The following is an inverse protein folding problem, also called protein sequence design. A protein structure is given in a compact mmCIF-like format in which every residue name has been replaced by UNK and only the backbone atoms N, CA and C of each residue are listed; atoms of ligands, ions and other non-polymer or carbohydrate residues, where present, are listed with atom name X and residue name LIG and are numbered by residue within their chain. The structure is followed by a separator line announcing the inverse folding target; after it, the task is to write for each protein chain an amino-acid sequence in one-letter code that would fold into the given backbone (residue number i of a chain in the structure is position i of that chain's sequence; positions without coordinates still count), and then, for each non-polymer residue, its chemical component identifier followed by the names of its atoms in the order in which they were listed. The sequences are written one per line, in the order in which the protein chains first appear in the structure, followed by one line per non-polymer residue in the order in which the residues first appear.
data_IF_038759153558
#
_entry.id   IF_038759153558
#
_cell.length_a   1.000
_cell.length_b   1.000
_cell.length_c   1.000
_cell.angle_alpha   90.00
_cell.angle_beta   90.00
_cell.angle_gamma   90.00
#
_symmetry.space_group_name_H-M   'P 1'
#
loop_
_entity.id
_entity.type
_entity.pdbx_description
1 polymer ?
#
# COMPACT_ATOMS: atom_id res chain seq x y z
N UNK A 1 -1.89 -10.93 -2.11
CA UNK A 1 -1.01 -10.22 -0.96
C UNK A 1 -0.45 -9.39 -1.70
N UNK A 2 -0.04 -8.09 -1.62
CA UNK A 2 0.48 -7.62 -2.20
C UNK A 2 1.75 -6.74 -1.16
N UNK A 3 2.85 -7.24 -1.04
CA UNK A 3 3.79 -7.00 -0.12
C UNK A 3 4.58 -6.05 -0.83
N UNK A 4 4.21 -4.65 -0.92
CA UNK A 4 5.58 -3.40 -1.01
C UNK A 4 6.11 -2.97 -0.20
N UNK A 5 6.78 -3.74 0.44
CA UNK A 5 7.99 -2.85 1.26
C UNK A 5 8.94 -2.49 0.02
N UNK A 6 9.04 -1.03 0.70
CA UNK A 6 10.32 -0.19 -0.79
C UNK A 6 11.09 0.08 0.21
N UNK A 7 12.37 -0.35 0.28
CA UNK A 7 13.52 -0.32 0.92
C UNK A 7 13.77 1.19 0.01
N UNK A 8 13.65 2.52 0.67
CA UNK A 8 13.87 3.69 -0.18
C UNK A 8 14.17 4.54 1.03
N UNK A 9 15.41 5.56 0.71
CA UNK A 9 15.81 6.34 1.71
C UNK A 9 14.61 7.25 2.17
N UNK A 10 15.26 7.68 3.47
CA UNK A 10 14.28 8.07 4.53
C UNK A 10 13.54 8.83 4.75
N UNK A 11 14.16 10.11 3.29
CA UNK A 11 12.92 11.10 2.87
C UNK A 11 12.23 10.75 1.75
N UNK A 12 10.55 10.45 1.80
CA UNK A 12 9.89 9.95 0.51
C UNK A 12 8.90 10.59 0.32
N UNK A 13 8.68 10.80 -0.36
CA UNK A 13 7.20 11.69 -1.01
C UNK A 13 6.16 10.81 -2.62
N UNK A 14 5.66 9.90 -2.16
CA UNK A 14 4.67 9.15 -2.96
C UNK A 14 3.75 9.91 -3.70
N UNK A 15 3.98 10.19 -5.09
CA UNK A 15 3.20 10.11 -5.66
C UNK A 15 1.77 10.07 -5.49
N UNK A 16 0.78 11.46 -5.61
CA UNK A 16 -0.19 11.69 -5.74
C UNK A 16 -1.22 10.28 -6.58
N UNK A 17 -2.04 9.60 -6.35
CA UNK A 17 -2.76 8.78 -7.06
C UNK A 17 -3.82 8.38 -6.25
N UNK A 18 -4.99 7.43 -7.31
CA UNK A 18 -6.11 6.76 -6.85
C UNK A 18 -6.12 5.13 -7.10
N UNK A 19 -6.63 4.54 -6.35
CA UNK A 19 -6.84 3.13 -6.59
C UNK A 19 -8.09 2.77 -7.91
N UNK A 20 -8.10 1.93 -8.37
CA UNK A 20 -9.06 1.59 -9.64
C UNK A 20 -10.59 1.34 -9.43
N UNK A 21 -11.16 0.58 -8.15
CA UNK A 21 -12.06 0.24 -8.25
C UNK A 21 -12.72 0.52 -6.62
N UNK A 22 -13.81 0.74 -5.99
CA UNK A 22 -14.77 0.85 -5.05
C UNK A 22 -15.07 -0.52 -4.34
N UNK A 23 -14.60 -1.74 -4.91
CA UNK A 23 -14.66 -3.24 -4.51
C UNK A 23 -13.60 -3.22 -3.77
N UNK A 24 -12.71 -2.69 -3.15
CA UNK A 24 -11.92 -2.74 -1.85
C UNK A 24 -11.66 -1.59 -0.81
N UNK A 25 -11.26 -1.81 -0.01
CA UNK A 25 -10.89 -1.09 1.22
C UNK A 25 -9.48 -1.65 1.13
N UNK A 26 -8.76 -0.49 1.18
CA UNK A 26 -7.40 -0.64 2.04
C UNK A 26 -6.60 -0.47 3.35
N UNK A 27 -6.19 -0.83 3.78
CA UNK A 27 -5.79 -1.29 5.37
C UNK A 27 -4.31 -0.94 4.88
N UNK A 28 -3.75 0.11 6.16
CA UNK A 28 -2.26 0.36 6.35
C UNK A 28 -1.91 -0.33 7.76
N UNK A 29 -1.51 -1.31 7.83
CA UNK A 29 -0.70 -1.52 9.31
C UNK A 29 0.98 -0.98 9.64
N UNK A 30 0.64 -0.19 10.19
CA UNK A 30 1.92 0.79 10.80
C UNK A 30 3.07 -0.21 11.42
N UNK A 31 4.34 -0.93 11.28
CA UNK A 31 5.00 -1.60 11.49
C UNK A 31 6.02 -0.39 12.29
N UNK A 32 6.47 0.26 11.51
CA UNK A 32 7.48 1.11 12.09
C UNK A 32 7.44 2.72 12.01
N UNK A 33 7.47 3.63 12.52
CA UNK A 33 7.20 4.85 12.03
C UNK A 33 8.01 6.00 12.51
N UNK A 34 8.36 6.86 12.20
CA UNK A 34 9.10 8.18 12.62
C UNK A 34 8.17 8.50 13.76
N UNK A 35 9.35 9.36 14.98
CA UNK A 35 9.09 9.51 15.91
C UNK A 35 8.05 11.32 15.67
N UNK A 36 8.41 11.79 14.49
CA UNK A 36 7.34 13.04 14.21
C UNK A 36 6.47 13.27 13.14
N UNK A 37 5.13 12.64 13.48
CA UNK A 37 4.02 12.29 12.72
C UNK A 37 3.25 13.32 12.14
N UNK A 38 4.12 14.69 11.84
CA UNK A 38 3.57 15.96 11.33
C UNK A 38 4.49 15.54 10.22
N UNK A 39 5.78 15.09 10.09
CA UNK A 39 6.26 15.45 8.93
C UNK A 39 6.63 13.75 8.46
N UNK A 40 5.86 12.65 9.02
CA UNK A 40 5.52 11.45 8.53
C UNK A 40 4.13 11.55 8.70
N UNK A 41 3.41 12.04 6.98
CA UNK A 41 1.96 11.66 7.03
C UNK A 41 1.11 11.24 6.28
N UNK A 42 0.49 10.90 5.79
CA UNK A 42 -0.61 10.64 4.50
C UNK A 42 -2.12 11.48 4.59
N UNK A 43 -2.45 11.81 3.45
CA UNK A 43 -3.73 12.77 3.37
C UNK A 43 -4.72 11.87 1.90
N UNK A 44 -5.46 11.31 2.25
CA UNK A 44 -6.49 10.90 1.68
C UNK A 44 -7.42 11.64 1.34
N UNK A 45 -8.24 11.97 0.27
CA UNK A 45 -9.38 12.98 0.14
C UNK A 45 -9.07 14.43 0.88
N UNK A 46 -8.31 14.87 1.18
CA UNK A 46 -8.19 15.82 1.63
C UNK A 46 -8.01 15.83 3.24
N UNK A 47 -8.14 14.84 4.09
CA UNK A 47 -7.99 13.95 5.90
C UNK A 47 -6.49 14.20 5.50
N UNK A 48 -6.26 14.53 6.13
CA UNK A 48 -4.78 13.96 6.97
C UNK A 48 -4.29 13.13 8.08
N UNK A 49 -3.73 11.83 7.90
CA UNK A 49 -3.80 10.80 8.99
C UNK A 49 -1.99 10.78 9.04
N UNK A 50 -1.73 9.93 10.15
CA UNK A 50 -0.04 9.23 10.34
C UNK A 50 -0.77 8.07 11.06
N UNK A 51 0.17 7.07 10.56
CA UNK A 51 0.44 5.46 10.98
C UNK A 51 0.74 5.79 12.17
N UNK A 52 0.75 5.10 13.25
CA UNK A 52 1.11 4.64 14.27
C UNK A 52 1.86 3.16 14.75
N UNK A 53 1.66 2.22 14.92
CA UNK A 53 3.02 1.41 15.44
C UNK A 53 1.90 0.12 15.69
N UNK A 54 1.90 -0.68 15.36
CA UNK A 54 0.83 -1.88 15.26
C UNK A 54 -0.51 -1.31 15.47
N UNK A 55 -0.73 -0.12 14.62
CA UNK A 55 -2.26 0.62 14.92
C UNK A 55 -2.44 -0.01 13.22
N UNK A 56 -3.70 0.51 12.77
CA UNK A 56 -4.31 -0.14 11.08
C UNK A 56 -5.20 1.07 10.96
N UNK A 57 -4.90 1.91 9.69
CA UNK A 57 -5.55 2.94 9.24
C UNK A 57 -5.81 2.24 7.73
N UNK A 58 -7.64 2.61 7.52
CA UNK A 58 -8.39 2.09 6.72
C UNK A 58 -9.00 3.15 6.00
N UNK A 59 -8.94 3.40 4.43
CA UNK A 59 -9.51 4.38 3.80
C UNK A 59 -9.94 3.56 2.66
N UNK A 60 -10.64 4.30 1.94
CA UNK A 60 -10.89 4.09 0.56
C UNK A 60 -10.12 4.69 -0.32
N UNK A 61 -9.22 3.47 -1.09
CA UNK A 61 -8.21 3.93 -2.00
C UNK A 61 -8.49 4.45 -3.39
N UNK A 62 -9.79 4.83 -3.80
CA UNK A 62 -10.58 5.23 -4.62
C UNK A 62 -10.13 6.78 -4.71
N UNK A 63 -9.78 7.55 -3.72
CA UNK A 63 -9.76 8.83 -3.27
C UNK A 63 -8.03 8.63 -3.92
N UNK A 64 -8.14 9.98 -4.24
CA UNK A 64 -6.36 10.32 -4.10
C UNK A 64 -5.95 10.56 -3.33
N UNK A 65 -4.98 10.01 -2.43
CA UNK A 65 -4.16 9.72 -2.27
C UNK A 65 -2.77 10.24 -2.08
N UNK A 66 -1.66 10.30 -1.11
CA UNK A 66 -0.91 10.48 -1.05
C UNK A 66 0.14 10.85 0.36
N UNK A 67 1.45 10.43 0.98
CA UNK A 67 2.39 10.11 2.05
C UNK A 67 3.57 10.48 1.64
N UNK A 68 3.60 10.74 2.61
CA UNK A 68 4.95 11.99 3.02
C UNK A 68 6.00 11.25 4.03
N UNK A 69 7.16 11.13 3.72
CA UNK A 69 8.24 10.78 4.77
C UNK A 69 9.36 12.13 4.87
N UNK A 70 9.02 12.85 5.43
CA UNK A 70 10.15 14.20 5.44
C UNK A 70 11.04 14.17 6.65
N UNK A 71 11.62 13.30 7.18
CA UNK A 71 11.80 13.08 8.53
C UNK A 71 13.43 12.39 7.91
N UNK A 72 14.34 12.09 8.98
CA UNK A 72 15.28 11.02 8.77
C UNK A 72 15.67 9.60 9.20
N UNK A 73 14.15 9.35 9.67
CA UNK A 73 13.60 7.57 10.27
C UNK A 73 12.97 6.97 9.10
N UNK A 74 13.25 5.79 9.51
CA UNK A 74 12.26 5.01 8.60
C UNK A 74 11.18 5.06 8.35
N UNK A 75 10.66 4.62 7.73
CA UNK A 75 8.75 4.12 7.80
C UNK A 75 8.77 3.18 7.04
N UNK A 76 7.89 2.04 7.75
CA UNK A 76 8.01 0.46 7.50
C UNK A 76 5.47 0.55 7.74
N UNK A 77 5.90 0.23 6.61
CA UNK A 77 4.19 0.33 6.28
C UNK A 77 3.87 -1.29 5.79
N UNK A 78 2.74 -2.10 6.36
CA UNK A 78 2.72 -3.23 5.42
C UNK A 78 0.54 -3.01 4.67
N UNK A 79 0.50 -2.54 3.57
CA UNK A 79 -0.78 -2.35 3.32
C UNK A 79 -1.65 -4.17 2.57
N UNK A 80 -2.80 -3.73 2.82
CA UNK A 80 -3.31 -5.07 2.73
C UNK A 80 -4.89 -4.54 1.89
N UNK A 81 -5.64 -5.30 0.74
CA UNK A 81 -6.36 -4.68 0.64
C UNK A 81 -7.48 -5.35 0.50
N UNK A 82 -8.85 -5.37 1.13
CA UNK A 82 -9.66 -6.12 1.59
C UNK A 82 -10.87 -5.97 0.54
N UNK A 83 -11.85 -7.34 0.38
CA UNK A 83 -13.52 -6.83 -0.60
C UNK A 83 -13.67 -6.21 0.32
N UNK A 84 -14.61 -5.20 -0.16
CA UNK A 84 -15.38 -4.38 0.71
C UNK A 84 -16.81 -4.63 0.95
N UNK A 85 -17.28 -5.13 2.30
CA UNK A 85 -18.37 -5.76 2.53
C UNK A 85 -19.76 -5.01 2.13
N UNK A 86 -20.31 -5.66 0.76
CA UNK A 86 -21.51 -5.04 0.31
C UNK A 86 -22.79 -6.12 0.56
N UNK A 87 -23.88 -5.50 -0.39
CA UNK A 87 -24.87 -5.93 -0.37
C UNK A 87 -24.56 -7.52 -1.06
N UNK A 88 -25.43 -8.56 -1.06
CA UNK A 88 -25.48 -9.48 -2.40
C UNK A 88 -25.57 -8.81 -3.78
N UNK A 89 -26.55 -7.63 -3.84
CA UNK A 89 -26.58 -7.15 -5.42
C UNK A 89 -25.08 -6.04 -6.00
N UNK A 90 -24.73 -5.52 -4.53
CA UNK A 90 -23.60 -4.83 -5.15
C UNK A 90 -22.41 -5.44 -5.20
N UNK A 91 -21.86 -7.01 -4.84
CA UNK A 91 -21.30 -7.69 -5.19
C UNK A 91 -21.30 -8.34 -6.40
N UNK A 92 -22.26 -8.73 -6.51
CA UNK A 92 -22.47 -8.84 -7.86
C UNK A 92 -21.63 -8.32 -9.27
N UNK A 93 -22.59 -6.59 -9.08
CA UNK A 93 -22.22 -5.54 -9.65
C UNK A 93 -20.61 -5.34 -9.62
N UNK A 94 -20.19 -5.41 -8.39
CA UNK A 94 -18.72 -5.07 -8.28
C UNK A 94 -17.19 -6.30 -8.92
N UNK A 95 -17.79 -7.71 -9.27
CA UNK A 95 -17.54 -8.25 -9.35
C UNK A 95 -16.60 -8.59 -10.86
N UNK A 96 -17.20 -8.03 -11.84
CA UNK A 96 -16.67 -7.83 -13.32
C UNK A 96 -15.43 -6.10 -13.05
N UNK A 97 -15.36 -5.79 -12.43
CA UNK A 97 -14.98 -4.70 -12.40
C UNK A 97 -13.78 -5.18 -11.37
N UNK A 98 -14.13 -5.84 -10.10
CA UNK A 98 -12.85 -6.33 -9.66
C UNK A 98 -11.76 -7.39 -10.79
N UNK A 99 -12.32 -8.50 -11.59
CA UNK A 99 -11.73 -9.21 -12.20
C UNK A 99 -11.21 -8.14 -13.08
N UNK A 100 -12.05 -7.40 -14.07
CA UNK A 100 -11.29 -6.57 -14.69
C UNK A 100 -10.02 -6.04 -14.54
N UNK A 101 -10.28 -5.45 -13.27
CA UNK A 101 -8.41 -4.36 -12.20
C UNK A 101 -7.57 -5.44 -12.66
N UNK A 102 -7.40 -6.50 -12.12
CA UNK A 102 -7.11 -7.39 -12.08
C UNK A 102 -5.91 -7.76 -13.53
N UNK A 103 -6.57 -7.52 -14.58
CA UNK A 103 -5.97 -7.78 -15.72
C UNK A 103 -5.38 -6.19 -16.26
N UNK A 104 -5.20 -5.70 -15.25
CA UNK A 104 -5.03 -3.97 -15.99
C UNK A 104 -3.13 -4.18 -16.19
N UNK A 105 -2.59 -3.32 -16.33
CA UNK A 105 -1.25 -3.29 -16.75
C UNK A 105 -0.34 -3.10 -14.87
N UNK A 106 -0.87 -2.00 -14.46
CA UNK A 106 -0.78 -2.09 -13.38
C UNK A 106 -0.76 -2.91 -11.97
N UNK A 107 -1.67 -4.26 -12.18
CA UNK A 107 -1.45 -5.53 -11.69
C UNK A 107 -0.50 -6.19 -12.15
N UNK A 108 -0.55 -6.41 -13.46
CA UNK A 108 0.79 -7.25 -13.96
C UNK A 108 2.00 -6.61 -13.68
N UNK A 109 2.33 -5.21 -13.78
CA UNK A 109 3.65 -4.69 -13.76
C UNK A 109 3.82 -4.90 -11.90
N UNK A 110 3.03 -4.82 -10.41
CA UNK A 110 2.86 -5.20 -9.48
C UNK A 110 3.42 -6.75 -9.32
N UNK A 111 2.79 -7.42 -9.95
CA UNK A 111 3.03 -8.99 -9.98
C UNK A 111 4.32 -9.23 -10.23
N UNK A 112 4.81 -8.57 -11.42
CA UNK A 112 6.41 -8.69 -12.17
C UNK A 112 7.42 -7.88 -10.87
N UNK A 113 7.20 -7.06 -10.43
CA UNK A 113 7.61 -6.03 -10.16
C UNK A 113 8.35 -7.18 -8.39
N UNK A 114 6.88 -7.39 -7.77
CA UNK A 114 6.99 -8.55 -6.79
C UNK A 114 7.93 -10.00 -6.80
N UNK A 115 7.89 -10.87 -8.13
CA UNK A 115 8.37 -11.89 -8.63
C UNK A 115 9.88 -11.26 -8.52
N UNK A 116 10.51 -10.29 -8.87
CA UNK A 116 11.61 -9.83 -8.88
C UNK A 116 12.40 -9.78 -7.85
N UNK A 117 11.50 -8.87 -6.92
CA UNK A 117 12.15 -8.55 -5.72
C UNK A 117 12.12 -10.31 -4.88
N UNK A 118 11.19 -11.17 -4.89
CA UNK A 118 10.98 -12.02 -4.64
C UNK A 118 12.40 -12.84 -4.65
N UNK A 119 12.90 -13.22 -5.97
CA UNK A 119 14.11 -13.90 -6.48
C UNK A 119 15.24 -12.81 -5.66
N UNK A 120 15.19 -12.12 -6.27
CA UNK A 120 16.43 -11.35 -5.55
C UNK A 120 16.60 -11.53 -3.90
N UNK A 121 15.55 -11.28 -3.04
CA UNK A 121 15.63 -12.18 -1.36
C UNK A 121 16.02 -13.44 -1.38
N UNK A 122 15.60 -14.42 -2.30
CA UNK A 122 15.67 -15.69 -2.12
C UNK A 122 17.65 -15.47 -2.23
N UNK A 123 17.71 -15.16 -2.74
CA UNK A 123 19.46 -14.92 -3.43
C UNK A 123 19.89 -14.74 -2.07
N UNK A 124 19.52 -13.52 -1.22
CA UNK A 124 19.95 -12.88 -0.08
C UNK A 124 20.05 -14.18 0.96
N UNK A 125 18.99 -14.73 1.05
CA UNK A 125 18.59 -16.04 2.48
C UNK A 125 19.72 -17.08 1.76
N UNK A 126 20.11 -17.55 0.21
CA UNK A 126 20.80 -18.62 -0.08
C UNK A 126 22.25 -18.28 0.03
N UNK A 127 22.48 -17.18 0.22
CA UNK A 127 23.91 -16.75 0.01
C UNK A 127 24.17 -15.40 1.16
N UNK A 128 23.82 -15.99 2.55
CA UNK A 128 24.02 -14.52 4.13
C UNK A 128 25.48 -14.15 4.07
N UNK A 129 25.43 -13.01 3.52
CA UNK A 129 26.81 -12.10 3.89
C UNK A 129 27.40 -12.80 5.42
N UNK A 130 28.82 -13.29 5.01
CA UNK A 130 29.01 -13.75 6.25
C UNK A 130 29.75 -12.30 7.41
#
# INVERSE_FOLDING_TARGET
MSKAVAPLGWRQHGTRHRGLTKGLVRCDLGLEKPSNKQRCRMKVGGQRCSWKEGERVFFDDTYHHEAWNETDEERAVLPFDFERPMTPRGRWLSRPSLKGSRRTAYFRDARRNQRAWEAQYRKVLEHPAA
#
